data_IF_514308947133
#
_entry.id   IF_514308947133
#
_cell.length_a   1.000
_cell.length_b   1.000
_cell.length_c   1.000
_cell.angle_alpha   90.00
_cell.angle_beta   90.00
_cell.angle_gamma   90.00
#
_symmetry.space_group_name_H-M   'P 1'
#
loop_
_entity.id
_entity.type
_entity.pdbx_description
1 polymer ?
#
# COMPACT_ATOMS: atom_id res chain seq x y z
N UNK A 1 5.54 4.45 -24.34
CA UNK A 1 4.35 5.15 -23.60
C UNK A 1 5.03 6.35 -22.95
N UNK A 2 4.90 7.40 -23.47
CA UNK A 2 5.49 8.39 -23.38
C UNK A 2 5.24 9.13 -21.47
N UNK A 3 6.62 9.59 -21.20
CA UNK A 3 6.77 10.03 -19.94
C UNK A 3 5.24 10.62 -19.58
N UNK A 4 4.54 11.68 -19.26
CA UNK A 4 4.15 12.55 -19.47
C UNK A 4 2.20 11.79 -19.41
N UNK A 5 2.01 10.90 -20.54
CA UNK A 5 1.06 9.86 -20.69
C UNK A 5 1.39 8.76 -19.32
N UNK A 6 2.27 8.29 -18.62
CA UNK A 6 2.08 7.74 -17.69
C UNK A 6 1.65 8.61 -16.42
N UNK A 7 2.29 9.61 -16.72
CA UNK A 7 2.19 10.66 -15.16
C UNK A 7 0.49 10.98 -15.35
N UNK A 8 -0.41 11.50 -16.33
CA UNK A 8 -1.85 11.66 -16.25
C UNK A 8 -2.77 10.63 -16.15
N UNK A 9 -2.14 9.77 -16.65
CA UNK A 9 -2.90 8.11 -17.25
C UNK A 9 -3.01 7.49 -15.68
N UNK A 10 -1.86 7.86 -14.56
CA UNK A 10 -1.62 6.87 -13.55
C UNK A 10 -3.23 6.76 -12.62
N UNK A 11 -3.44 5.74 -12.15
CA UNK A 11 -4.50 5.70 -10.99
C UNK A 11 -3.96 4.81 -10.24
N UNK A 12 -4.70 4.87 -8.76
CA UNK A 12 -4.53 4.12 -7.65
C UNK A 12 -5.21 3.34 -7.47
N UNK A 13 -5.21 2.22 -7.48
CA UNK A 13 -5.94 0.38 -7.34
C UNK A 13 -5.92 -0.14 -5.94
N UNK A 14 -7.06 0.63 -5.47
CA UNK A 14 -7.08 -0.26 -3.91
C UNK A 14 -7.76 -1.77 -3.94
N UNK A 15 -7.80 -2.44 -4.84
CA UNK A 15 -8.78 -3.71 -4.55
C UNK A 15 -10.03 -3.62 -5.72
N UNK A 16 -10.87 -4.42 -5.70
CA UNK A 16 -10.35 -6.28 -5.70
C UNK A 16 -8.99 -6.32 -6.68
N UNK A 17 -8.21 -7.44 -6.25
CA UNK A 17 -6.91 -7.71 -7.05
C UNK A 17 -7.58 -9.23 -7.54
N UNK A 18 -6.89 -9.62 -8.65
CA UNK A 18 -6.82 -10.71 -9.58
C UNK A 18 -6.36 -12.17 -8.41
N UNK A 19 -6.85 -13.07 -8.14
CA UNK A 19 -6.01 -14.18 -7.59
C UNK A 19 -5.11 -14.71 -8.07
N UNK A 20 -4.59 -14.43 -9.50
CA UNK A 20 -3.88 -14.84 -10.51
C UNK A 20 -2.28 -14.58 -9.36
N UNK A 21 -1.32 -15.62 -9.52
CA UNK A 21 0.01 -15.46 -9.36
C UNK A 21 0.62 -14.49 -10.31
N UNK A 22 1.59 -13.52 -10.04
CA UNK A 22 2.41 -12.94 -10.67
C UNK A 22 3.93 -14.09 -11.11
N UNK A 23 3.52 -14.10 -12.14
CA UNK A 23 4.74 -14.31 -13.07
C UNK A 23 6.54 -14.21 -12.66
N UNK A 24 6.98 -15.17 -12.97
CA UNK A 24 8.35 -14.74 -11.90
C UNK A 24 8.99 -13.22 -13.04
N UNK A 25 8.81 -13.43 -14.45
CA UNK A 25 9.34 -12.65 -15.14
C UNK A 25 8.84 -11.28 -14.54
N UNK A 26 7.59 -10.87 -14.10
CA UNK A 26 7.07 -9.85 -13.62
C UNK A 26 7.46 -9.13 -12.20
N UNK A 27 7.87 -10.35 -11.19
CA UNK A 27 7.77 -10.22 -10.13
C UNK A 27 9.56 -9.51 -10.26
N UNK A 28 10.84 -10.36 -11.37
CA UNK A 28 11.68 -9.82 -11.15
C UNK A 28 11.97 -8.38 -11.88
N UNK A 29 10.65 -8.31 -12.72
CA UNK A 29 10.77 -6.60 -13.23
C UNK A 29 10.59 -5.36 -12.06
N UNK A 30 9.64 -5.96 -11.04
CA UNK A 30 8.93 -5.14 -10.14
C UNK A 30 10.39 -4.82 -9.13
N UNK A 31 10.91 -5.79 -9.06
CA UNK A 31 11.85 -5.65 -8.16
C UNK A 31 13.26 -4.91 -8.75
N UNK A 32 13.26 -4.68 -10.04
CA UNK A 32 14.23 -4.19 -10.46
C UNK A 32 13.87 -2.65 -10.90
N UNK A 33 12.79 -2.46 -10.77
CA UNK A 33 12.36 -1.42 -11.20
C UNK A 33 12.19 -0.28 -9.79
N UNK A 34 11.81 -0.80 -8.37
CA UNK A 34 11.86 -0.69 -7.27
C UNK A 34 13.46 -0.28 -6.58
N UNK A 35 14.59 -0.99 -7.16
CA UNK A 35 15.98 -0.88 -6.76
C UNK A 35 16.56 0.46 -8.16
N UNK A 36 15.95 0.90 -8.71
CA UNK A 36 16.16 1.78 -9.79
C UNK A 36 15.89 3.42 -8.90
N UNK A 37 15.10 2.83 -7.96
CA UNK A 37 14.58 4.61 -6.95
C UNK A 37 15.83 4.71 -6.58
N UNK A 38 16.18 6.26 -6.38
CA UNK A 38 17.11 7.41 -5.62
C UNK A 38 16.97 6.87 -4.26
N UNK A 39 18.35 6.62 -3.54
CA UNK A 39 18.98 6.91 -2.42
C UNK A 39 19.81 7.63 -2.19
N UNK A 40 19.91 7.86 -0.59
CA UNK A 40 20.65 9.10 0.15
C UNK A 40 22.10 8.75 -0.07
N UNK A 41 23.14 9.10 -1.19
CA UNK A 41 24.53 8.66 -1.64
C UNK A 41 24.64 7.38 -1.72
N UNK A 42 23.82 7.43 -2.86
CA UNK A 42 23.48 6.26 -3.57
C UNK A 42 23.82 4.94 -2.48
N UNK A 43 23.30 4.86 -1.36
CA UNK A 43 23.79 3.95 -0.55
C UNK A 43 22.97 2.40 -1.15
N UNK A 44 21.59 2.92 -1.02
CA UNK A 44 20.54 1.51 -1.53
C UNK A 44 21.04 0.55 -0.59
N UNK A 45 20.44 1.42 0.51
CA UNK A 45 20.47 -0.16 1.86
C UNK A 45 18.79 -0.66 1.69
N UNK A 46 18.51 -0.79 0.71
CA UNK A 46 16.82 -1.68 0.81
C UNK A 46 17.14 -2.98 0.35
N UNK A 47 16.66 -3.78 1.23
CA UNK A 47 16.38 -5.46 0.99
C UNK A 47 14.97 -5.53 0.24
N UNK A 48 14.75 -6.65 -0.44
CA UNK A 48 13.05 -6.73 -0.74
C UNK A 48 12.94 -8.51 -0.44
N UNK A 49 11.85 -8.58 0.29
CA UNK A 49 11.14 -9.80 0.20
C UNK A 49 9.96 -10.02 -0.76
N UNK A 50 9.98 -10.97 -1.33
CA UNK A 50 8.74 -11.53 -1.68
C UNK A 50 8.20 -12.17 -1.30
N UNK A 51 6.61 -11.70 -1.06
CA UNK A 51 5.96 -12.79 -0.52
C UNK A 51 4.94 -13.46 -1.23
N UNK A 52 4.98 -14.75 -1.27
CA UNK A 52 3.72 -15.27 -2.50
C UNK A 52 2.78 -16.51 -1.87
N UNK A 53 3.06 -17.10 -0.72
CA UNK A 53 2.23 -17.41 0.39
C UNK A 53 0.98 -17.23 0.76
N UNK A 54 -0.12 -17.09 0.84
CA UNK A 54 -1.55 -16.87 0.80
C UNK A 54 -1.77 -16.46 2.39
N UNK A 55 -1.44 -17.29 3.25
CA UNK A 55 -1.70 -17.32 4.73
C UNK A 55 -0.53 -16.15 4.98
N UNK A 56 0.65 -15.75 4.82
CA UNK A 56 1.79 -14.86 4.77
C UNK A 56 1.13 -13.81 4.68
N UNK A 57 0.36 -13.73 3.50
CA UNK A 57 -0.16 -12.26 2.84
C UNK A 57 -1.53 -12.16 3.73
N UNK A 58 -2.15 -13.33 3.93
CA UNK A 58 -3.35 -12.72 5.53
C UNK A 58 -2.70 -12.33 6.37
N UNK A 59 -2.22 -13.18 6.76
CA UNK A 59 -1.63 -11.90 8.16
C UNK A 59 -0.72 -10.85 8.08
N UNK A 60 0.06 -10.48 7.29
CA UNK A 60 0.42 -9.51 7.18
C UNK A 60 -0.54 -8.06 7.46
N UNK A 61 -1.40 -8.79 6.65
CA UNK A 61 -2.83 -7.55 5.96
C UNK A 61 -3.28 -7.50 7.26
N UNK A 62 -3.48 -8.48 7.97
CA UNK A 62 -4.78 -8.47 9.36
C UNK A 62 -3.73 -7.89 10.47
N UNK A 63 -2.64 -7.83 10.43
CA UNK A 63 -1.41 -7.34 11.53
C UNK A 63 -1.41 -5.83 11.31
N UNK A 64 -1.36 -5.04 10.05
CA UNK A 64 -1.41 -3.81 9.63
C UNK A 64 -2.49 -3.25 9.83
N UNK A 65 -3.64 -4.32 9.37
CA UNK A 65 -5.23 -3.45 9.74
C UNK A 65 -5.43 -3.27 11.06
N UNK A 66 -4.98 -4.04 12.22
CA UNK A 66 -5.21 -4.16 13.67
C UNK A 66 -4.10 -3.07 14.39
N UNK A 67 -2.93 -2.92 13.32
CA UNK A 67 -2.50 -1.91 14.10
C UNK A 67 -2.91 -0.03 13.81
N UNK A 68 -3.52 0.15 12.34
CA UNK A 68 -4.14 0.84 11.76
C UNK A 68 -5.36 0.96 12.67
N UNK A 69 -6.23 0.52 13.34
CA UNK A 69 -6.56 0.34 13.82
C UNK A 69 -6.59 1.02 15.30
N UNK A 70 -5.49 0.40 15.92
CA UNK A 70 -5.81 0.91 16.91
C UNK A 70 -4.76 2.87 17.42
N UNK A 71 -3.53 2.90 16.19
CA UNK A 71 -3.33 4.71 15.89
C UNK A 71 -4.61 5.09 15.65
N UNK A 72 -5.68 5.14 14.96
CA UNK A 72 -6.86 5.60 14.49
C UNK A 72 -7.25 6.06 15.21
N UNK A 73 -8.15 4.61 16.09
CA UNK A 73 -8.89 4.83 17.46
C UNK A 73 -8.17 5.61 18.74
N UNK A 74 -7.30 6.07 18.53
CA UNK A 74 -6.63 6.51 19.69
C UNK A 74 -6.94 8.13 19.43
N UNK A 75 -7.64 8.44 18.81
CA UNK A 75 -8.34 9.67 18.96
C UNK A 75 -7.23 10.65 18.00
N UNK A 76 -5.76 10.98 18.65
CA UNK A 76 -5.18 11.85 18.58
C UNK A 76 -4.64 12.05 16.84
N UNK A 77 -4.54 10.61 16.56
CA UNK A 77 -4.12 10.77 14.96
C UNK A 77 -5.03 11.42 13.80
N UNK A 78 -6.04 11.17 13.93
CA UNK A 78 -7.12 11.90 13.30
C UNK A 78 -7.34 13.28 13.82
N UNK A 79 -7.61 13.71 15.21
CA UNK A 79 -7.68 15.09 15.51
C UNK A 79 -6.56 15.97 14.99
N UNK A 80 -5.06 15.20 14.98
CA UNK A 80 -3.86 16.17 14.51
C UNK A 80 -3.96 16.15 12.97
N UNK A 81 -4.31 15.17 11.97
CA UNK A 81 -4.15 15.40 10.83
C UNK A 81 -5.60 15.78 10.17
N UNK A 82 -6.68 16.04 10.87
CA UNK A 82 -8.25 16.18 10.25
C UNK A 82 -8.05 17.36 9.13
N UNK A 83 -7.13 18.01 9.59
CA UNK A 83 -7.18 19.35 8.23
C UNK A 83 -6.82 19.08 6.82
N UNK A 84 -5.98 17.94 6.94
CA UNK A 84 -5.42 17.75 5.65
C UNK A 84 -6.27 16.43 4.71
N UNK A 85 -7.91 16.00 5.55
CA UNK A 85 -8.39 14.84 5.02
C UNK A 85 -9.40 15.83 3.93
N UNK A 86 -9.89 15.33 3.49
CA UNK A 86 -11.05 15.64 2.47
C UNK A 86 -12.53 15.11 2.91
N UNK A 87 -12.27 14.43 4.00
CA UNK A 87 -13.51 13.36 4.18
C UNK A 87 -13.43 13.59 5.86
N UNK A 88 -14.44 13.43 6.73
CA UNK A 88 -14.89 13.26 8.14
C UNK A 88 -14.40 11.85 8.72
N UNK A 89 -14.31 12.04 9.74
CA UNK A 89 -13.84 10.91 10.56
C UNK A 89 -14.73 9.53 10.26
N UNK A 90 -15.77 9.67 10.59
CA UNK A 90 -16.85 8.83 9.99
C UNK A 90 -16.74 8.28 8.96
N UNK A 91 -16.66 9.11 7.83
CA UNK A 91 -16.50 7.99 6.27
C UNK A 91 -15.10 7.57 6.35
N UNK A 92 -13.97 7.87 6.83
CA UNK A 92 -12.79 7.65 6.93
C UNK A 92 -13.50 6.00 7.88
N UNK A 93 -13.69 5.90 8.72
CA UNK A 93 -13.44 4.57 9.64
C UNK A 93 -14.64 3.77 8.71
N UNK A 94 -15.66 4.55 7.77
CA UNK A 94 -16.63 3.83 7.34
C UNK A 94 -15.65 3.23 6.13
N UNK A 95 -14.52 3.31 5.53
CA UNK A 95 -14.11 3.26 4.24
C UNK A 95 -13.27 2.19 5.21
N UNK A 96 -12.58 2.33 6.09
CA UNK A 96 -11.35 1.16 6.61
C UNK A 96 -12.02 -0.12 6.68
N UNK A 97 -13.65 -0.23 6.71
CA UNK A 97 -14.32 -1.65 6.68
C UNK A 97 -14.32 -2.40 5.34
N UNK A 98 -13.73 -1.74 4.73
CA UNK A 98 -14.44 -2.27 3.49
C UNK A 98 -13.40 -2.27 2.49
N UNK A 99 -12.62 -1.45 2.84
CA UNK A 99 -11.15 -1.45 1.49
C UNK A 99 -10.50 -1.76 1.72
N UNK A 100 -9.29 -2.04 2.99
CA UNK A 100 -7.87 -2.72 2.55
C UNK A 100 -7.87 -3.67 3.15
N UNK A 101 -8.47 -4.41 4.33
CA UNK A 101 -8.20 -5.09 4.76
C UNK A 101 -9.57 -6.58 4.84
N UNK A 102 -10.70 -6.65 4.11
CA UNK A 102 -11.50 -7.76 3.87
C UNK A 102 -11.14 -7.97 2.37
N UNK A 103 -10.95 -9.25 2.67
CA UNK A 103 -10.02 -9.89 1.55
C UNK A 103 -8.74 -10.02 1.21
#
# INVERSE_FOLDING_TARGET
MEFLDAVFNRRTTNGPFRPDPVSPEHQQLLIRAAAAAPSQFNSQPWRFVLIEDRDTIETVARISGESMTEVMGAGTFFDRYKKYFRFSQKEMEAQRSGMLFDK
#
